data_IF_364563798755
#
_entry.id   IF_364563798755
#
_cell.length_a   1.000
_cell.length_b   1.000
_cell.length_c   1.000
_cell.angle_alpha   90.00
_cell.angle_beta   90.00
_cell.angle_gamma   90.00
#
_symmetry.space_group_name_H-M   'P 1'
#
loop_
_entity.id
_entity.type
_entity.pdbx_description
1 polymer ?
#
# COMPACT_ATOMS: atom_id res chain seq x y z
N UNK A 1 60.51 16.52 -1.54
CA UNK A 1 60.96 15.57 -0.56
C UNK A 1 59.44 14.67 0.11
N UNK A 2 59.23 13.26 -0.82
CA UNK A 2 59.42 11.91 -0.29
C UNK A 2 57.99 11.78 0.46
N UNK A 3 57.26 11.49 -0.18
CA UNK A 3 56.50 9.67 -0.79
C UNK A 3 56.46 8.86 0.43
N UNK A 4 54.89 8.23 0.03
CA UNK A 4 55.06 6.81 0.37
C UNK A 4 54.72 6.36 1.95
N UNK A 5 53.66 5.39 1.34
CA UNK A 5 53.56 4.08 1.87
C UNK A 5 53.08 3.52 3.23
N UNK A 6 51.80 2.83 3.55
CA UNK A 6 52.07 1.52 4.77
C UNK A 6 51.00 1.44 5.68
N UNK A 7 49.87 0.89 5.18
CA UNK A 7 49.37 0.26 5.96
C UNK A 7 49.56 -0.68 6.11
N UNK A 8 50.18 -1.98 7.48
CA UNK A 8 50.11 -3.18 7.84
C UNK A 8 51.16 -3.66 9.15
N UNK A 9 50.17 -4.30 9.76
CA UNK A 9 51.03 -4.88 11.02
C UNK A 9 51.38 -4.02 12.18
N UNK A 10 51.45 -4.70 13.50
CA UNK A 10 50.59 -5.76 14.46
C UNK A 10 50.91 -5.11 15.72
N UNK A 11 49.81 -5.91 16.60
CA UNK A 11 49.68 -6.20 17.80
C UNK A 11 49.11 -5.51 18.91
N UNK A 12 48.06 -5.46 19.22
CA UNK A 12 48.22 -5.83 20.94
C UNK A 12 47.51 -4.38 22.27
N UNK A 13 46.09 -4.44 21.96
CA UNK A 13 45.84 -4.42 23.17
C UNK A 13 44.01 -4.57 23.64
N UNK A 14 44.45 -5.87 24.45
CA UNK A 14 43.28 -6.52 24.90
C UNK A 14 42.53 -6.79 25.67
N UNK A 15 43.86 -6.58 26.78
CA UNK A 15 43.58 -7.28 28.56
C UNK A 15 43.73 -6.51 29.64
N UNK A 16 44.09 -4.76 29.16
CA UNK A 16 43.63 -3.84 30.16
C UNK A 16 42.51 -3.23 30.50
N UNK A 17 41.20 -3.45 29.71
CA UNK A 17 39.78 -3.47 30.24
C UNK A 17 39.13 -4.55 31.45
N UNK A 18 39.76 -5.52 30.87
CA UNK A 18 38.70 -6.96 32.10
C UNK A 18 39.40 -7.02 33.46
N UNK A 19 40.41 -6.58 33.77
CA UNK A 19 40.75 -6.43 35.05
C UNK A 19 40.17 -5.23 35.89
N UNK A 20 39.68 -4.00 35.07
CA UNK A 20 39.23 -3.18 35.98
C UNK A 20 38.11 -3.10 36.29
N UNK A 21 36.91 -3.93 34.48
CA UNK A 21 35.74 -3.84 35.61
C UNK A 21 35.65 -5.13 36.23
N UNK A 22 36.27 -5.80 36.39
CA UNK A 22 35.91 -7.56 37.54
C UNK A 22 36.05 -6.68 38.91
N UNK A 23 37.33 -5.61 38.85
CA UNK A 23 37.66 -5.04 40.04
C UNK A 23 36.46 -4.02 40.81
N UNK A 24 35.58 -3.73 39.88
CA UNK A 24 34.02 -2.88 40.20
C UNK A 24 33.05 -3.87 40.77
N UNK A 25 32.86 -5.23 39.69
CA UNK A 25 31.99 -6.18 40.17
C UNK A 25 32.23 -6.38 41.43
N UNK A 26 33.19 -6.69 41.76
CA UNK A 26 33.84 -7.00 43.25
C UNK A 26 33.53 -6.36 44.41
N UNK A 27 33.94 -5.00 44.06
CA UNK A 27 33.73 -4.02 44.83
C UNK A 27 32.07 -3.52 45.18
N UNK A 28 31.35 -3.51 44.39
CA UNK A 28 30.10 -3.52 43.82
C UNK A 28 29.03 -5.15 45.12
N UNK A 29 29.88 -5.84 44.87
CA UNK A 29 28.94 -7.41 45.25
C UNK A 29 29.03 -7.21 46.86
N UNK A 30 29.93 -6.66 47.75
CA UNK A 30 30.34 -6.51 49.16
C UNK A 30 29.43 -5.36 49.99
N UNK A 31 28.44 -4.50 49.14
CA UNK A 31 27.56 -3.38 49.86
C UNK A 31 26.56 -4.04 49.82
N UNK A 32 25.83 -4.45 51.26
CA UNK A 32 24.29 -4.61 51.40
C UNK A 32 23.30 -3.97 51.64
N UNK A 33 23.32 -2.68 50.07
CA UNK A 33 22.28 -2.01 50.19
C UNK A 33 21.27 -1.86 48.72
N UNK A 34 21.67 -3.18 47.92
CA UNK A 34 21.06 -3.57 47.00
C UNK A 34 19.35 -3.95 46.94
N UNK A 35 19.19 -3.86 48.18
CA UNK A 35 17.42 -4.19 48.13
C UNK A 35 17.02 -2.55 48.62
N UNK A 36 17.46 -1.72 48.37
CA UNK A 36 16.65 -0.01 48.74
C UNK A 36 16.74 0.92 47.39
N UNK A 37 17.39 0.48 46.29
CA UNK A 37 17.01 1.32 45.00
C UNK A 37 16.46 0.51 44.13
N UNK A 38 15.38 -0.28 44.17
CA UNK A 38 14.85 -0.71 43.22
C UNK A 38 14.00 -0.05 42.33
N UNK A 39 13.51 1.52 42.43
CA UNK A 39 13.02 2.47 41.97
C UNK A 39 13.21 3.90 41.28
N UNK A 40 13.99 3.52 40.91
CA UNK A 40 14.68 4.65 40.02
C UNK A 40 14.88 4.66 38.38
N UNK A 41 14.41 4.77 37.45
CA UNK A 41 14.51 4.94 36.07
C UNK A 41 15.63 4.61 35.84
N UNK A 42 17.00 5.93 36.06
CA UNK A 42 18.43 5.61 35.52
C UNK A 42 18.87 4.33 35.65
N UNK A 43 18.83 3.69 36.46
CA UNK A 43 19.80 2.07 37.32
C UNK A 43 19.14 1.19 35.71
N UNK A 44 18.07 1.13 35.36
CA UNK A 44 17.55 0.62 33.90
C UNK A 44 18.09 0.51 32.89
N UNK A 45 18.32 2.56 32.73
CA UNK A 45 18.77 3.03 31.48
C UNK A 45 20.33 2.81 31.61
N UNK A 46 21.22 2.33 32.33
CA UNK A 46 22.55 2.18 32.72
C UNK A 46 22.60 1.25 32.51
N UNK A 47 21.68 -0.24 32.96
CA UNK A 47 22.15 -1.77 32.68
C UNK A 47 21.73 -1.55 31.33
N UNK A 48 20.81 -0.92 30.87
CA UNK A 48 20.76 -1.15 29.24
C UNK A 48 21.61 -0.70 28.37
N UNK A 49 22.58 0.22 28.36
CA UNK A 49 23.33 0.58 28.04
C UNK A 49 24.40 0.06 27.78
N UNK A 50 24.58 -0.40 28.93
CA UNK A 50 25.83 -1.90 29.47
C UNK A 50 25.53 -2.86 28.72
N UNK A 51 24.44 -3.60 28.42
CA UNK A 51 23.82 -4.73 27.76
C UNK A 51 24.25 -4.40 26.46
N UNK A 52 23.70 -3.55 25.99
CA UNK A 52 23.76 -3.20 23.96
C UNK A 52 25.14 -2.93 23.62
N UNK A 53 26.35 -3.24 24.39
CA UNK A 53 27.75 -2.69 24.36
C UNK A 53 28.69 -3.59 24.54
N UNK A 54 27.90 -4.84 25.18
CA UNK A 54 28.95 -5.99 25.61
C UNK A 54 28.89 -7.58 25.32
N UNK A 55 28.73 -8.16 24.05
CA UNK A 55 28.55 -9.35 23.77
C UNK A 55 28.77 -10.50 24.93
N UNK A 56 30.04 -10.23 25.32
CA UNK A 56 30.35 -11.30 26.95
C UNK A 56 29.41 -11.36 28.05
N UNK A 57 29.01 -9.78 28.48
CA UNK A 57 28.10 -9.83 29.51
C UNK A 57 26.69 -10.34 29.31
N UNK A 58 26.19 -10.58 28.46
CA UNK A 58 25.17 -11.31 27.98
C UNK A 58 25.09 -13.03 27.85
N UNK A 59 25.97 -13.11 28.00
CA UNK A 59 26.79 -15.00 28.31
C UNK A 59 26.47 -15.14 29.40
N UNK A 60 27.35 -14.15 30.22
CA UNK A 60 27.50 -14.06 31.72
C UNK A 60 25.92 -14.36 32.29
N UNK A 61 25.15 -12.87 31.93
CA UNK A 61 23.80 -12.87 32.48
C UNK A 61 22.94 -14.28 32.34
N UNK A 62 22.85 -14.00 31.10
CA UNK A 62 21.95 -15.50 30.80
C UNK A 62 22.37 -16.72 31.32
N UNK A 63 23.62 -17.01 31.74
CA UNK A 63 24.00 -18.18 32.44
C UNK A 63 23.88 -18.25 33.93
N UNK A 64 24.03 -16.56 34.83
CA UNK A 64 23.42 -16.29 36.10
C UNK A 64 21.77 -16.47 35.83
N UNK A 65 20.94 -15.97 35.01
CA UNK A 65 19.24 -16.04 35.03
C UNK A 65 18.99 -17.86 35.07
N UNK A 66 20.09 -18.80 33.74
CA UNK A 66 19.62 -19.76 34.08
C UNK A 66 19.80 -20.36 35.49
N UNK A 67 20.42 -20.33 36.40
CA UNK A 67 20.66 -20.74 38.04
C UNK A 67 19.33 -20.29 38.58
N UNK A 68 18.72 -19.19 38.88
CA UNK A 68 17.95 -18.92 39.56
C UNK A 68 16.48 -19.19 39.70
N UNK A 69 15.95 -19.63 39.14
CA UNK A 69 14.37 -19.72 38.65
C UNK A 69 13.60 -20.60 38.13
N UNK A 70 14.06 -21.73 39.16
CA UNK A 70 12.64 -23.23 38.74
C UNK A 70 11.13 -23.15 39.20
N UNK A 71 10.98 -21.63 39.76
CA UNK A 71 9.51 -21.30 40.14
C UNK A 71 9.08 -20.71 38.35
N UNK A 72 9.96 -20.17 38.28
CA UNK A 72 9.48 -19.03 36.57
C UNK A 72 9.11 -20.26 35.67
N UNK A 73 9.88 -21.96 35.15
CA UNK A 73 10.09 -22.79 34.76
C UNK A 73 8.59 -23.58 34.81
N UNK A 74 7.76 -23.24 35.76
CA UNK A 74 6.27 -23.70 35.70
C UNK A 74 5.38 -22.41 35.38
N UNK A 75 5.44 -21.28 35.27
CA UNK A 75 5.19 -20.45 35.06
C UNK A 75 5.02 -20.10 33.53
N UNK A 76 6.28 -20.46 33.06
CA UNK A 76 6.23 -20.41 31.79
C UNK A 76 5.73 -21.71 30.78
N UNK A 77 6.10 -22.54 31.69
CA UNK A 77 5.35 -24.10 31.24
C UNK A 77 3.81 -23.77 30.88
N UNK A 78 3.50 -23.45 32.13
CA UNK A 78 1.80 -22.73 32.15
C UNK A 78 1.49 -21.67 30.98
N UNK A 79 2.46 -21.01 30.71
CA UNK A 79 1.84 -19.79 29.53
C UNK A 79 2.04 -20.65 28.12
N UNK A 80 3.11 -21.67 28.20
CA UNK A 80 3.19 -22.21 27.06
C UNK A 80 1.81 -22.89 26.93
N UNK A 81 1.62 -23.86 27.70
CA UNK A 81 0.34 -24.74 27.77
C UNK A 81 -0.64 -24.14 27.55
N UNK A 82 -1.05 -22.71 28.01
CA UNK A 82 -1.91 -21.96 27.75
C UNK A 82 -2.01 -21.18 26.27
N UNK A 83 -0.47 -20.92 26.01
CA UNK A 83 -0.46 -20.81 24.48
C UNK A 83 -0.58 -21.49 23.35
N UNK A 84 -0.99 -23.16 23.97
CA UNK A 84 -1.11 -24.04 22.77
C UNK A 84 -2.06 -24.18 22.07
N UNK A 85 -1.80 -23.33 20.56
CA UNK A 85 -2.88 -23.46 19.38
C UNK A 85 -3.97 -24.81 19.34
N UNK A 86 -4.91 -24.72 20.13
CA UNK A 86 -5.78 -25.72 20.20
C UNK A 86 -5.64 -26.82 18.59
N UNK A 87 -5.81 -27.87 19.15
CA UNK A 87 -5.12 -29.19 18.11
C UNK A 87 -6.39 -29.06 17.01
N UNK A 88 -7.72 -28.43 16.86
CA UNK A 88 -8.75 -28.16 16.10
C UNK A 88 -7.95 -27.23 14.81
N UNK A 89 -6.72 -26.28 15.25
CA UNK A 89 -6.14 -25.05 14.94
C UNK A 89 -5.17 -25.40 14.29
N UNK A 90 -4.46 -27.02 14.38
CA UNK A 90 -3.15 -27.63 13.71
C UNK A 90 -3.73 -27.59 12.47
N UNK A 91 -3.69 -27.35 11.13
CA UNK A 91 -3.82 -27.60 10.18
C UNK A 91 -3.28 -29.45 9.36
N UNK A 92 -4.23 -30.24 9.37
CA UNK A 92 -3.92 -31.44 8.49
C UNK A 92 -3.69 -31.00 7.10
N UNK A 93 -2.43 -31.84 6.33
CA UNK A 93 -2.09 -30.98 4.83
C UNK A 93 -2.06 -29.77 4.53
N UNK A 94 -0.68 -29.12 4.63
CA UNK A 94 -0.25 -27.46 4.34
C UNK A 94 -1.13 -27.80 2.32
N UNK A 95 -1.79 -27.31 2.17
CA UNK A 95 -1.39 -25.30 1.83
C UNK A 95 -1.34 -25.00 2.56
N UNK A 96 0.11 -24.03 2.42
CA UNK A 96 0.18 -22.62 2.84
C UNK A 96 -0.51 -21.88 3.08
N UNK A 97 -0.90 -20.63 3.59
CA UNK A 97 -1.70 -19.26 3.34
C UNK A 97 -1.21 -18.54 2.12
N UNK A 98 0.05 -18.50 1.73
CA UNK A 98 0.76 -18.45 0.90
C UNK A 98 0.46 -18.54 -0.63
N UNK A 99 0.75 -20.28 -0.68
CA UNK A 99 -0.08 -20.62 -1.52
C UNK A 99 -1.82 -20.85 -2.24
N UNK A 100 -2.36 -20.61 -0.79
CA UNK A 100 -3.70 -20.46 -0.97
C UNK A 100 -4.30 -19.06 -1.60
N UNK A 101 -3.78 -18.57 -1.59
CA UNK A 101 -3.50 -16.79 -1.01
C UNK A 101 -3.00 -16.56 -2.79
N UNK A 102 -1.73 -16.82 -3.17
CA UNK A 102 -1.52 -16.82 -4.69
C UNK A 102 -2.28 -17.81 -5.14
N UNK A 103 -3.04 -18.58 -5.16
CA UNK A 103 -3.71 -19.20 -5.87
C UNK A 103 -5.31 -18.77 -6.56
N UNK A 104 -5.70 -18.12 -5.45
CA UNK A 104 -6.92 -16.98 -5.41
C UNK A 104 -6.67 -16.16 -6.05
N UNK A 105 -5.92 -15.41 -6.15
CA UNK A 105 -5.58 -14.02 -6.60
C UNK A 105 -4.97 -13.91 -7.90
N UNK A 106 -4.17 -15.39 -8.17
CA UNK A 106 -3.69 -15.87 -9.88
C UNK A 106 -4.84 -16.04 -10.46
N UNK A 107 -6.09 -17.19 -9.67
CA UNK A 107 -7.08 -17.00 -10.23
C UNK A 107 -8.22 -15.83 -10.86
N UNK A 108 -8.09 -14.89 -10.37
CA UNK A 108 -8.84 -13.67 -10.30
C UNK A 108 -8.14 -12.38 -11.04
N UNK A 109 -7.10 -12.89 -11.66
CA UNK A 109 -6.43 -12.23 -12.42
C UNK A 109 -6.57 -12.66 -13.53
N UNK A 110 -6.25 -13.63 -13.41
CA UNK A 110 -6.63 -14.69 -15.28
C UNK A 110 -8.10 -14.29 -15.54
N UNK A 111 -9.10 -14.40 -14.80
CA UNK A 111 -10.71 -14.18 -14.55
C UNK A 111 -10.67 -12.83 -15.25
N UNK A 112 -10.35 -11.91 -14.89
CA UNK A 112 -10.21 -10.51 -15.29
C UNK A 112 -9.99 -10.30 -16.93
N UNK A 113 -8.48 -10.83 -16.73
CA UNK A 113 -7.73 -10.96 -18.23
C UNK A 113 -8.63 -10.97 -19.27
N UNK A 114 -9.26 -12.40 -19.28
CA UNK A 114 -10.19 -13.35 -20.17
C UNK A 114 -11.76 -12.04 -20.39
N UNK A 115 -11.86 -12.25 -19.27
CA UNK A 115 -13.63 -11.37 -18.95
C UNK A 115 -14.09 -10.19 -19.62
N UNK A 116 -12.50 -9.20 -19.10
CA UNK A 116 -12.71 -7.70 -19.08
C UNK A 116 -11.85 -7.85 -20.32
N UNK A 117 -11.43 -8.31 -21.43
CA UNK A 117 -10.42 -8.36 -22.34
C UNK A 117 -11.35 -6.61 -23.46
N UNK A 118 -12.39 -7.35 -23.76
CA UNK A 118 -12.93 -5.92 -24.24
C UNK A 118 -12.99 -4.85 -23.75
N UNK A 119 -13.73 -4.68 -22.70
CA UNK A 119 -13.68 -3.55 -21.93
C UNK A 119 -12.15 -3.18 -21.54
N UNK A 120 -11.63 -3.69 -21.47
CA UNK A 120 -10.61 -3.15 -21.26
C UNK A 120 -9.85 -2.10 -22.19
N UNK A 121 -9.75 -3.26 -23.67
CA UNK A 121 -9.40 -2.39 -25.11
C UNK A 121 -10.68 -1.19 -25.18
N UNK A 122 -11.55 -0.97 -25.15
CA UNK A 122 -12.67 -0.30 -25.08
C UNK A 122 -11.88 1.27 -24.29
N UNK A 123 -11.85 1.02 -22.97
CA UNK A 123 -11.64 2.24 -22.32
C UNK A 123 -10.15 2.57 -22.60
N UNK A 124 -9.01 1.85 -22.77
CA UNK A 124 -8.05 1.88 -23.93
C UNK A 124 -8.14 2.90 -24.76
N UNK A 125 -8.91 2.67 -25.53
CA UNK A 125 -9.59 3.29 -26.71
C UNK A 125 -10.09 4.62 -26.39
N UNK A 126 -11.01 5.04 -25.04
CA UNK A 126 -11.23 6.15 -24.93
C UNK A 126 -10.13 7.08 -24.26
N UNK A 127 -9.26 5.83 -23.70
CA UNK A 127 -8.16 7.38 -23.64
C UNK A 127 -7.32 7.37 -24.10
N UNK A 128 -6.66 6.57 -25.42
CA UNK A 128 -6.43 7.06 -26.04
C UNK A 128 -6.57 8.03 -27.26
N UNK A 129 -7.83 8.26 -27.33
CA UNK A 129 -8.94 9.19 -28.28
C UNK A 129 -9.03 10.36 -27.45
N UNK A 130 -8.59 10.48 -26.19
CA UNK A 130 -9.24 11.79 -25.80
C UNK A 130 -7.84 12.33 -25.46
N UNK A 131 -6.29 11.58 -24.92
CA UNK A 131 -5.27 12.02 -24.96
C UNK A 131 -4.84 12.85 -26.62
N UNK A 132 -5.35 11.92 -27.71
CA UNK A 132 -4.69 12.74 -28.84
C UNK A 132 -5.71 14.11 -29.05
N UNK A 133 -6.78 13.67 -28.70
CA UNK A 133 -7.53 15.32 -28.70
C UNK A 133 -7.50 16.34 -27.48
N UNK A 134 -6.38 15.91 -26.68
CA UNK A 134 -5.86 16.99 -26.20
C UNK A 134 -6.69 17.16 -24.40
N UNK A 135 -7.66 16.37 -24.60
CA UNK A 135 -7.97 15.98 -23.34
C UNK A 135 -7.98 15.59 -21.98
N UNK A 136 -8.18 15.82 -20.75
CA UNK A 136 -7.55 15.52 -19.35
C UNK A 136 -8.17 14.08 -18.97
N UNK A 137 -7.47 13.00 -18.57
CA UNK A 137 -8.00 11.73 -18.11
C UNK A 137 -7.94 11.65 -16.82
N UNK A 138 -8.89 11.93 -16.01
CA UNK A 138 -8.50 11.88 -14.40
C UNK A 138 -8.70 10.43 -13.53
N UNK A 139 -8.29 10.47 -12.66
CA UNK A 139 -8.41 9.08 -11.75
C UNK A 139 -9.05 9.42 -10.55
N UNK A 140 -10.06 8.54 -10.13
CA UNK A 140 -10.77 8.99 -8.61
C UNK A 140 -10.76 7.65 -7.53
N UNK A 141 -10.84 7.74 -6.86
CA UNK A 141 -11.18 6.73 -5.61
C UNK A 141 -11.32 7.00 -4.31
N UNK A 142 -11.81 6.17 -3.45
CA UNK A 142 -12.23 6.75 -1.91
C UNK A 142 -11.30 5.45 -1.18
N UNK A 143 -10.57 6.07 -0.50
CA UNK A 143 -9.87 5.29 0.60
C UNK A 143 -8.94 3.94 -0.04
N UNK A 144 -9.23 3.46 -0.02
CA UNK A 144 -8.02 2.10 -0.87
C UNK A 144 -8.28 2.21 -2.13
N UNK A 145 -9.37 2.07 -2.75
CA UNK A 145 -9.21 2.39 -4.07
C UNK A 145 -8.54 3.82 -4.56
N UNK A 146 -8.02 4.75 -3.65
CA UNK A 146 -7.29 5.61 -3.73
C UNK A 146 -6.10 5.34 -4.19
N UNK A 147 -5.42 4.50 -3.39
CA UNK A 147 -4.27 4.11 -4.10
C UNK A 147 -4.00 3.45 -5.09
N UNK A 148 -5.01 3.49 -5.99
CA UNK A 148 -5.01 3.14 -7.45
C UNK A 148 -5.07 4.43 -8.14
N UNK A 149 -5.42 5.37 -7.61
CA UNK A 149 -4.54 6.98 -8.19
C UNK A 149 -3.28 7.19 -7.96
N UNK A 150 -3.10 7.01 -6.96
CA UNK A 150 -1.63 7.32 -6.17
C UNK A 150 -0.61 6.34 -6.97
N UNK A 151 -1.16 4.68 -7.21
CA UNK A 151 -0.17 3.57 -7.91
C UNK A 151 0.28 4.08 -9.45
N UNK A 152 -0.59 4.36 -9.84
CA UNK A 152 -0.38 4.96 -11.72
C UNK A 152 -0.08 6.62 -11.52
N UNK A 153 0.18 7.24 -10.41
CA UNK A 153 0.32 9.08 -10.43
C UNK A 153 1.84 9.12 -10.21
N UNK A 154 2.60 9.71 -11.19
CA UNK A 154 3.96 9.67 -11.00
C UNK A 154 4.86 8.40 -10.67
N UNK A 155 4.61 7.30 -11.53
CA UNK A 155 5.67 6.12 -11.47
C UNK A 155 6.50 6.23 -12.53
N UNK A 156 7.61 5.64 -12.61
CA UNK A 156 8.30 4.76 -13.58
C UNK A 156 7.75 3.96 -14.27
N UNK A 157 7.74 3.83 -15.73
CA UNK A 157 7.24 2.90 -17.01
C UNK A 157 5.34 3.39 -16.66
N UNK A 158 4.69 4.38 -16.36
CA UNK A 158 3.83 4.78 -16.54
C UNK A 158 3.49 5.48 -17.43
N UNK A 159 2.49 6.12 -18.27
CA UNK A 159 2.23 6.92 -18.84
C UNK A 159 2.01 8.58 -17.57
N UNK A 160 2.16 9.50 -18.18
CA UNK A 160 2.35 10.46 -17.33
C UNK A 160 0.87 11.56 -18.13
N UNK A 161 0.17 11.35 -18.36
CA UNK A 161 -1.13 11.49 -18.61
C UNK A 161 -2.38 11.44 -17.34
N UNK A 162 -2.10 10.76 -16.61
CA UNK A 162 -3.17 10.25 -15.45
C UNK A 162 -3.27 11.92 -14.63
N UNK A 163 -4.56 12.23 -14.44
CA UNK A 163 -4.42 13.00 -13.80
C UNK A 163 -5.56 12.84 -12.16
N UNK A 164 -4.49 12.81 -11.03
CA UNK A 164 -5.30 12.28 -9.89
C UNK A 164 -6.51 13.16 -9.33
N UNK A 165 -7.89 13.01 -9.37
CA UNK A 165 -8.63 13.57 -8.58
C UNK A 165 -8.81 13.58 -7.03
N UNK A 166 -7.97 14.27 -6.40
CA UNK A 166 -7.90 14.57 -5.19
C UNK A 166 -9.41 15.08 -4.54
N UNK A 167 -9.96 13.96 -3.59
CA UNK A 167 -11.32 14.78 -2.93
C UNK A 167 -10.57 14.88 -1.38
N UNK A 168 -11.19 15.46 -1.09
CA UNK A 168 -10.90 15.90 0.63
C UNK A 168 -11.45 14.65 1.22
N UNK A 169 -10.98 14.18 2.25
CA UNK A 169 -11.28 12.90 3.25
C UNK A 169 -11.21 11.62 2.39
N UNK A 170 -10.88 11.50 1.06
CA UNK A 170 -10.99 9.92 -0.02
C UNK A 170 -9.97 9.61 0.35
N UNK A 171 -8.85 10.09 0.87
CA UNK A 171 -7.11 9.04 0.89
C UNK A 171 -7.04 9.02 2.67
N UNK A 172 -6.73 7.70 2.86
CA UNK A 172 -6.19 7.78 4.54
C UNK A 172 -4.77 7.86 4.83
N UNK A 173 -3.91 8.37 3.44
CA UNK A 173 -2.77 9.25 3.76
C UNK A 173 -2.62 10.44 4.43
N UNK A 174 -4.00 11.01 4.43
CA UNK A 174 -4.26 12.24 5.01
C UNK A 174 -5.36 12.42 6.10
N UNK A 175 -6.42 11.47 6.33
CA UNK A 175 -7.35 11.39 6.95
C UNK A 175 -7.73 10.50 7.71
N UNK A 176 -7.88 10.37 8.93
CA UNK A 176 -8.30 9.26 9.80
C UNK A 176 -9.42 8.16 9.12
N UNK A 177 -8.95 6.87 9.34
CA UNK A 177 -9.76 5.82 8.14
C UNK A 177 -11.31 5.68 8.71
N UNK A 178 -11.73 6.05 9.63
CA UNK A 178 -13.61 5.94 9.74
C UNK A 178 -13.76 7.45 9.43
N UNK A 179 -13.00 8.05 9.37
CA UNK A 179 -13.35 9.52 8.83
C UNK A 179 -13.57 9.52 7.20
N UNK A 180 -12.53 8.72 6.47
CA UNK A 180 -12.38 8.75 5.25
C UNK A 180 -14.07 7.65 5.08
N UNK A 181 -14.31 6.80 5.58
CA UNK A 181 -15.97 6.05 5.07
C UNK A 181 -17.12 7.05 5.41
N UNK A 182 -16.68 8.02 6.67
CA UNK A 182 -17.97 8.69 6.23
C UNK A 182 -17.78 9.90 5.36
N UNK A 183 -16.90 10.27 4.74
CA UNK A 183 -16.54 11.56 3.41
C UNK A 183 -17.04 10.60 2.26
N UNK A 184 -16.75 9.09 1.98
CA UNK A 184 -17.15 7.79 1.36
C UNK A 184 -18.72 7.76 1.38
N UNK A 185 -19.36 7.75 2.33
CA UNK A 185 -20.66 8.13 2.03
C UNK A 185 -21.14 8.91 1.93
N UNK A 186 -21.14 10.46 1.78
CA UNK A 186 -21.43 11.11 1.43
C UNK A 186 -21.75 11.68 0.12
N UNK A 187 -22.85 11.62 -0.46
CA UNK A 187 -23.23 12.22 -1.54
C UNK A 187 -22.74 13.55 -2.24
N UNK A 188 -23.35 14.86 -1.20
CA UNK A 188 -23.10 15.89 -1.74
C UNK A 188 -21.56 16.14 -1.25
N UNK A 189 -20.56 15.80 -1.06
CA UNK A 189 -18.88 15.86 -0.99
C UNK A 189 -18.69 15.33 -2.54
N UNK A 190 -19.18 13.97 -2.85
CA UNK A 190 -18.76 13.28 -4.27
C UNK A 190 -19.37 14.54 -5.17
N UNK A 191 -20.55 15.31 -4.87
CA UNK A 191 -21.08 16.15 -6.46
C UNK A 191 -19.88 17.75 -5.89
N UNK A 192 -19.66 17.78 -5.56
CA UNK A 192 -18.91 18.72 -4.41
C UNK A 192 -17.28 18.72 -5.55
N UNK A 193 -16.50 17.69 -5.20
CA UNK A 193 -15.47 17.19 -5.51
C UNK A 193 -15.61 17.65 -7.67
N UNK A 194 -16.76 17.03 -7.92
CA UNK A 194 -16.46 17.66 -9.45
C UNK A 194 -16.70 18.52 -9.48
N UNK A 195 -17.42 19.83 -9.23
CA UNK A 195 -17.97 20.93 -8.98
C UNK A 195 -16.56 21.94 -8.77
N UNK A 196 -15.80 21.62 -8.06
CA UNK A 196 -14.63 22.11 -7.50
C UNK A 196 -13.55 21.90 -8.76
N UNK A 197 -13.41 20.39 -9.18
CA UNK A 197 -12.37 20.42 -10.26
C UNK A 197 -12.40 21.16 -11.29
N UNK A 198 -11.44 20.84 -12.55
CA UNK A 198 -11.33 21.47 -13.91
C UNK A 198 -12.09 20.53 -14.95
N UNK A 199 -12.43 19.76 -14.52
CA UNK A 199 -13.27 18.79 -15.71
C UNK A 199 -14.25 19.41 -16.84
N UNK A 200 -14.03 19.05 -17.76
CA UNK A 200 -14.68 19.49 -19.12
C UNK A 200 -15.18 18.65 -19.58
N UNK A 201 -16.23 18.81 -20.54
CA UNK A 201 -16.77 17.97 -21.85
C UNK A 201 -15.26 17.12 -21.97
N UNK A 202 -16.05 15.88 -22.84
CA UNK A 202 -15.10 14.60 -23.58
C UNK A 202 -13.89 14.76 -22.48
N UNK A 203 -13.46 14.97 -21.77
CA UNK A 203 -12.61 14.17 -20.02
C UNK A 203 -12.61 12.95 -20.16
N UNK A 204 -11.98 12.45 -19.87
CA UNK A 204 -12.08 10.68 -19.15
C UNK A 204 -12.00 10.94 -18.00
N UNK A 205 -12.88 10.27 -16.97
CA UNK A 205 -12.86 9.76 -15.55
C UNK A 205 -12.73 8.50 -15.52
N UNK A 206 -11.79 7.81 -14.95
CA UNK A 206 -11.53 6.01 -14.59
C UNK A 206 -12.13 6.62 -12.82
N UNK A 207 -13.20 5.99 -12.51
CA UNK A 207 -13.58 5.81 -10.99
C UNK A 207 -13.64 4.53 -10.62
N UNK A 208 -12.52 4.38 -9.22
CA UNK A 208 -12.70 2.93 -8.96
C UNK A 208 -13.62 2.79 -7.21
N UNK A 209 -13.99 2.09 -7.57
CA UNK A 209 -14.70 1.54 -6.06
C UNK A 209 -15.31 0.41 -5.96
N UNK A 210 -14.56 -0.54 -5.56
CA UNK A 210 -14.91 -1.79 -5.29
C UNK A 210 -16.29 -1.98 -5.04
N UNK A 211 -16.67 -1.77 -4.17
CA UNK A 211 -18.26 -2.31 -3.89
C UNK A 211 -18.77 -1.27 -4.85
N UNK A 212 -18.94 -0.24 -5.50
CA UNK A 212 -19.33 0.57 -6.29
C UNK A 212 -20.90 1.49 -5.61
N UNK A 213 -20.84 1.16 -4.42
CA UNK A 213 -22.60 1.99 -3.49
C UNK A 213 -22.33 2.74 -3.04
N UNK A 214 -21.35 3.09 -2.54
CA UNK A 214 -21.54 4.58 -1.48
C UNK A 214 -21.75 5.90 -2.38
N UNK A 215 -22.03 6.90 -1.59
CA UNK A 215 -22.93 7.87 -2.28
C UNK A 215 -21.40 8.67 -2.74
N UNK A 216 -20.55 8.81 -2.63
CA UNK A 216 -19.46 9.81 -3.20
C UNK A 216 -18.95 9.04 -4.17
N UNK A 217 -18.31 7.83 -4.83
CA UNK A 217 -18.05 7.62 -5.69
C UNK A 217 -18.85 7.52 -6.67
N UNK A 218 -20.35 7.12 -6.25
CA UNK A 218 -21.30 7.18 -7.57
C UNK A 218 -21.76 8.91 -7.66
N UNK A 219 -21.99 9.59 -7.04
CA UNK A 219 -22.18 10.49 -7.23
C UNK A 219 -20.86 11.82 -8.59
N UNK A 220 -19.55 11.31 -7.76
CA UNK A 220 -18.77 11.41 -8.87
C UNK A 220 -18.76 10.57 -10.43
N UNK A 221 -19.04 10.12 -10.14
CA UNK A 221 -19.65 9.38 -11.67
C UNK A 221 -20.43 9.79 -12.29
N UNK A 222 -21.57 10.11 -11.88
CA UNK A 222 -22.65 10.94 -12.06
C UNK A 222 -22.60 12.27 -12.57
N UNK A 223 -22.10 13.07 -11.63
CA UNK A 223 -21.85 14.40 -11.89
C UNK A 223 -20.85 14.81 -12.94
N UNK A 224 -19.85 13.80 -13.12
CA UNK A 224 -18.72 13.54 -14.07
C UNK A 224 -19.48 13.61 -15.57
N UNK A 225 -21.05 12.36 -15.85
CA UNK A 225 -21.27 12.02 -17.15
C UNK A 225 -22.52 14.01 -17.24
N UNK A 226 -22.79 14.01 -16.04
CA UNK A 226 -23.48 15.36 -16.61
C UNK A 226 -22.51 16.61 -16.96
N UNK A 227 -21.47 16.12 -16.48
CA UNK A 227 -20.25 17.65 -17.12
C UNK A 227 -20.40 17.00 -18.66
N UNK A 228 -20.36 16.10 -19.08
CA UNK A 228 -20.08 15.62 -20.48
C UNK A 228 -18.89 14.79 -20.75
N UNK A 229 -18.13 14.24 -19.26
CA UNK A 229 -16.88 13.76 -19.40
C UNK A 229 -17.56 12.24 -19.66
N UNK A 230 -16.51 11.37 -20.47
CA UNK A 230 -16.52 10.12 -20.76
C UNK A 230 -16.54 9.39 -19.26
N UNK A 231 -16.98 8.16 -18.93
CA UNK A 231 -16.38 7.68 -17.55
C UNK A 231 -16.35 6.06 -17.54
N UNK A 232 -15.60 5.83 -17.54
CA UNK A 232 -14.87 4.28 -16.96
C UNK A 232 -15.13 4.10 -15.49
N UNK A 233 -16.15 2.41 -15.14
CA UNK A 233 -15.86 2.48 -13.65
C UNK A 233 -15.16 0.66 -13.29
N UNK A 234 -14.32 0.78 -12.22
CA UNK A 234 -13.82 0.06 -12.38
C UNK A 234 -14.44 -0.79 -10.71
N UNK A 235 -15.40 -1.94 -11.13
CA UNK A 235 -16.39 -2.11 -9.59
C UNK A 235 -16.64 -3.87 -9.61
N UNK A 236 -16.86 -4.15 -8.66
CA UNK A 236 -16.97 -6.07 -8.32
C UNK A 236 -18.39 -5.66 -8.90
N UNK A 237 -18.55 -6.86 -9.71
CA UNK A 237 -20.02 -7.53 -9.71
C UNK A 237 -20.73 -7.88 -8.71
N UNK A 238 -20.23 -8.58 -7.67
CA UNK A 238 -20.64 -9.52 -6.84
C UNK A 238 -21.22 -8.46 -5.55
N UNK A 239 -21.20 -6.90 -6.03
CA UNK A 239 -21.60 -5.93 -5.10
C UNK A 239 -22.96 -5.36 -6.21
N UNK A 240 -23.35 -5.96 -7.02
CA UNK A 240 -24.33 -4.70 -7.81
C UNK A 240 -25.79 -4.53 -7.46
N UNK A 241 -26.26 -5.57 -6.82
CA UNK A 241 -27.40 -5.71 -5.99
C UNK A 241 -27.96 -5.46 -4.66
N UNK A 242 -26.35 -5.37 -4.16
CA UNK A 242 -26.56 -4.66 -3.01
C UNK A 242 -27.27 -3.21 -2.41
N UNK A 243 -28.06 -2.71 -1.57
CA UNK A 243 -28.43 -1.58 -1.50
C UNK A 243 -27.20 -0.20 -1.15
N UNK A 244 -27.00 0.63 -1.99
CA UNK A 244 -25.85 1.59 -1.71
C UNK A 244 -26.93 2.72 -0.97
N UNK A 245 -25.81 3.68 -1.51
CA UNK A 245 -26.32 4.84 -0.40
C UNK A 245 -26.20 6.75 -1.12
N UNK A 246 -26.59 6.52 -2.46
CA UNK A 246 -26.59 7.45 -3.06
C UNK A 246 -28.30 7.37 -3.56
N UNK A 247 -28.81 9.09 -3.47
CA UNK A 247 -29.89 9.25 -3.37
C UNK A 247 -30.97 8.57 -4.73
N UNK A 248 -29.95 8.64 -6.09
CA UNK A 248 -30.55 7.65 -7.56
C UNK A 248 -30.34 6.44 -8.09
N UNK A 249 -28.94 6.31 -7.64
CA UNK A 249 -28.61 4.82 -8.32
C UNK A 249 -27.74 4.24 -6.92
N UNK A 250 -28.47 2.74 -7.05
CA UNK A 250 -27.82 2.07 -5.70
C UNK A 250 -26.10 1.24 -6.00
N UNK A 251 -25.72 1.88 -7.20
CA UNK A 251 -24.40 1.59 -7.47
C UNK A 251 -23.99 2.03 -8.63
N UNK A 252 -22.63 2.06 -8.77
CA UNK A 252 -22.18 2.59 -10.09
C UNK A 252 -22.86 1.59 -11.15
N UNK A 253 -23.28 0.54 -11.01
CA UNK A 253 -23.21 -0.85 -11.80
C UNK A 253 -25.05 -0.12 -12.45
N UNK A 254 -25.90 0.84 -11.99
CA UNK A 254 -27.32 1.51 -12.07
C UNK A 254 -27.27 2.93 -12.79
N UNK A 255 -26.19 3.38 -12.76
CA UNK A 255 -25.72 4.84 -13.40
C UNK A 255 -25.50 4.52 -15.08
N UNK A 256 -26.64 4.98 -15.66
CA UNK A 256 -26.47 4.90 -17.36
C UNK A 256 -25.37 5.78 -17.89
N UNK A 257 -24.75 4.84 -18.90
CA UNK A 257 -23.36 5.86 -19.64
C UNK A 257 -22.11 5.45 -18.78
N UNK A 258 -21.94 4.79 -18.05
CA UNK A 258 -20.65 4.30 -17.32
C UNK A 258 -20.12 3.32 -18.83
N UNK A 259 -18.66 3.32 -18.83
CA UNK A 259 -17.91 2.13 -19.43
C UNK A 259 -17.98 1.24 -18.39
N UNK A 260 -18.59 0.11 -17.64
CA UNK A 260 -18.23 -0.75 -16.71
C UNK A 260 -16.93 -2.01 -16.76
N UNK A 261 -16.03 -2.24 -15.85
CA UNK A 261 -14.98 -2.90 -16.02
C UNK A 261 -15.09 -4.05 -14.47
N UNK A 262 -15.42 -5.03 -14.83
CA UNK A 262 -15.64 -5.65 -13.42
C UNK A 262 -14.27 -6.42 -12.99
N UNK A 263 -14.14 -5.91 -11.56
CA UNK A 263 -12.61 -6.21 -11.24
C UNK A 263 -12.75 -7.93 -10.44
N UNK A 264 -14.23 -8.63 -10.55
CA UNK A 264 -13.86 -9.92 -9.86
C UNK A 264 -14.09 -9.97 -8.37
N UNK A 265 -13.67 -8.98 -7.38
CA UNK A 265 -13.63 -9.20 -6.48
C UNK A 265 -14.81 -9.60 -5.61
N UNK A 266 -14.70 -10.83 -4.86
CA UNK A 266 -15.25 -11.53 -4.53
C UNK A 266 -16.11 -10.29 -2.83
N UNK A 267 -17.03 -10.33 -2.77
CA UNK A 267 -18.17 -9.96 -1.55
C UNK A 267 -17.22 -10.18 -0.48
N UNK A 268 -16.90 -8.86 0.53
CA UNK A 268 -16.31 -8.72 1.51
C UNK A 268 -14.50 -8.57 1.35
N UNK A 269 -14.39 -8.26 -0.27
CA UNK A 269 -12.61 -8.31 -0.51
C UNK A 269 -12.21 -9.57 0.39
N UNK A 270 -12.00 -10.65 0.27
CA UNK A 270 -11.85 -11.52 1.28
C UNK A 270 -11.63 -12.90 0.07
N UNK A 271 -10.38 -13.35 0.36
CA UNK A 271 -9.99 -14.23 -0.71
C UNK A 271 -9.18 -15.85 0.57
N UNK A 272 -9.52 -15.65 1.02
CA UNK A 272 -8.99 -17.15 2.70
C UNK A 272 -9.41 -16.94 3.49
N UNK A 273 -9.13 -17.64 4.46
CA UNK A 273 -10.56 -17.41 5.76
C UNK A 273 -8.95 -18.07 6.49
N UNK A 274 -9.47 -17.58 7.94
CA UNK A 274 -8.15 -18.00 8.70
C UNK A 274 -8.78 -18.45 9.97
N UNK A 275 -8.61 -19.80 10.39
CA UNK A 275 -9.36 -20.48 11.24
C UNK A 275 -11.09 -21.33 10.46
N UNK A 276 -11.78 -20.58 11.58
CA UNK A 276 -13.14 -21.44 11.21
C UNK A 276 -13.83 -19.94 10.78
N UNK A 277 -13.42 -19.02 10.53
CA UNK A 277 -14.42 -17.72 9.87
C UNK A 277 -13.59 -16.50 9.76
N UNK A 278 -12.19 -16.66 10.29
CA UNK A 278 -12.03 -15.04 10.31
C UNK A 278 -11.57 -14.43 8.28
N UNK A 279 -12.07 -13.90 8.00
CA UNK A 279 -11.45 -13.41 6.58
C UNK A 279 -10.79 -12.49 6.69
N UNK A 280 -9.74 -13.01 5.76
CA UNK A 280 -8.22 -12.38 4.83
C UNK A 280 -7.98 -12.50 4.13
N UNK A 281 -6.84 -11.45 3.21
CA UNK A 281 -6.36 -11.28 2.18
C UNK A 281 -7.14 -10.38 0.75
N UNK A 282 -7.43 -9.69 1.41
CA UNK A 282 -7.95 -8.06 0.25
C UNK A 282 -7.46 -8.53 -0.93
N UNK A 283 -8.00 -8.56 -1.81
CA UNK A 283 -7.28 -8.51 -3.37
C UNK A 283 -7.52 -7.31 -4.71
N UNK A 284 -8.64 -6.83 -3.88
CA UNK A 284 -9.09 -5.52 -4.55
C UNK A 284 -8.15 -4.39 -5.17
N UNK A 285 -7.19 -4.35 -4.74
CA UNK A 285 -5.73 -3.51 -4.90
C UNK A 285 -4.62 -3.97 -5.91
N UNK A 286 -4.52 -5.21 -5.60
CA UNK A 286 -3.75 -6.22 -6.57
C UNK A 286 -4.59 -6.18 -8.47
N UNK A 287 -5.67 -6.50 -7.88
CA UNK A 287 -6.70 -6.75 -9.31
C UNK A 287 -6.90 -5.22 -10.01
N UNK A 288 -6.67 -4.27 -9.31
CA UNK A 288 -7.14 -3.00 -9.65
C UNK A 288 -6.27 -2.44 -10.23
N UNK A 289 -4.89 -2.63 -9.27
CA UNK A 289 -3.57 -2.54 -10.41
C UNK A 289 -3.29 -2.78 -11.31
N UNK A 290 -3.28 -4.42 -11.40
CA UNK A 290 -3.99 -4.86 -12.80
C UNK A 290 -4.21 -4.29 -13.69
N UNK A 291 -5.88 -4.06 -13.37
CA UNK A 291 -6.71 -3.21 -14.43
C UNK A 291 -5.74 -1.75 -14.85
N UNK A 292 -5.53 -0.96 -14.25
CA UNK A 292 -4.80 -0.11 -14.84
C UNK A 292 -3.92 0.35 -15.04
N UNK A 293 -2.74 -0.94 -14.90
CA UNK A 293 -1.49 -0.89 -15.56
C UNK A 293 -1.65 -1.36 -16.78
N UNK A 294 -2.68 -2.23 -17.69
CA UNK A 294 -2.93 -2.86 -18.59
C UNK A 294 -3.61 -1.89 -19.44
N UNK A 295 -4.87 -1.48 -18.91
CA UNK A 295 -5.54 -0.16 -19.05
C UNK A 295 -4.61 0.86 -20.25
N UNK A 296 -3.65 1.40 -18.96
CA UNK A 296 -1.95 2.07 -19.81
C UNK A 296 -1.61 1.97 -21.19
N UNK A 297 -1.28 0.43 -20.59
CA UNK A 297 -0.20 -0.31 -21.86
C UNK A 297 -0.98 -0.02 -23.37
N UNK A 298 -2.47 -0.78 -23.41
CA UNK A 298 -3.27 -1.16 -23.94
C UNK A 298 -3.04 0.45 -24.47
N UNK A 299 -3.83 1.52 -23.82
CA UNK A 299 -3.85 3.01 -24.09
C UNK A 299 -2.70 3.49 -24.81
N UNK A 300 -1.59 3.36 -24.52
CA UNK A 300 0.24 3.64 -25.26
C UNK A 300 0.35 2.71 -26.29
N UNK A 301 -0.21 1.44 -26.39
CA UNK A 301 -0.19 0.59 -27.72
C UNK A 301 -0.77 1.59 -29.17
N UNK A 302 -2.18 2.06 -28.30
CA UNK A 302 -2.66 2.97 -29.16
C UNK A 302 -2.54 4.05 -29.97
N UNK A 303 -1.91 5.03 -28.97
CA UNK A 303 -1.09 6.05 -29.58
C UNK A 303 0.25 5.75 -30.12
N UNK A 304 1.02 4.95 -30.01
CA UNK A 304 1.81 4.76 -30.97
C UNK A 304 1.23 4.01 -32.55
N UNK A 305 0.76 3.34 -32.36
CA UNK A 305 -0.35 3.06 -33.79
C UNK A 305 -0.62 4.17 -34.60
N UNK A 306 -0.90 5.70 -33.78
CA UNK A 306 -1.48 6.68 -34.15
C UNK A 306 -0.56 7.48 -34.76
N UNK A 307 1.06 7.08 -34.14
CA UNK A 307 1.96 8.01 -34.89
C UNK A 307 2.18 8.85 -33.63
N UNK A 308 1.81 9.00 -32.56
CA UNK A 308 1.90 9.85 -31.07
C UNK A 308 3.05 9.27 -30.11
N UNK A 309 4.17 9.76 -30.25
CA UNK A 309 5.10 9.52 -29.24
C UNK A 309 4.44 9.70 -27.80
N UNK A 310 4.33 8.17 -26.90
CA UNK A 310 3.50 8.14 -25.73
C UNK A 310 4.22 8.78 -24.86
N UNK A 311 3.49 9.60 -23.83
CA UNK A 311 4.33 10.38 -22.40
C UNK A 311 4.59 9.66 -22.00
N UNK A 312 5.40 8.61 -21.67
CA UNK A 312 5.56 7.92 -20.52
C UNK A 312 7.05 7.79 -19.75
N UNK A 313 6.95 8.32 -17.91
CA UNK A 313 7.94 8.45 -17.24
C UNK A 313 8.95 6.44 -17.58
N UNK A 314 10.33 7.06 -17.44
CA UNK A 314 10.92 5.83 -17.24
C UNK A 314 11.84 6.07 -16.10
N UNK A 315 12.05 5.00 -15.67
CA UNK A 315 12.78 4.69 -14.15
C UNK A 315 13.94 5.80 -14.24
N UNK A 316 13.93 7.05 -13.56
CA UNK A 316 14.97 7.30 -13.33
C UNK A 316 16.76 6.72 -13.04
N UNK A 317 16.23 5.71 -12.74
CA UNK A 317 18.04 4.65 -12.08
C UNK A 317 18.36 3.73 -13.13
N UNK A 318 17.35 3.91 -13.95
CA UNK A 318 17.90 3.07 -15.77
C UNK A 318 18.50 4.29 -16.52
N UNK A 319 19.82 3.96 -17.21
CA UNK A 319 19.81 4.30 -18.51
C UNK A 319 19.01 5.01 -19.14
N UNK A 320 19.69 6.37 -18.92
CA UNK A 320 18.44 7.30 -19.71
C UNK A 320 17.68 7.81 -19.17
N UNK A 321 16.71 6.92 -18.73
CA UNK A 321 15.71 7.64 -17.79
C UNK A 321 15.55 9.09 -17.16
N UNK A 322 16.73 9.14 -16.52
CA UNK A 322 16.37 10.97 -15.78
C UNK A 322 16.35 11.63 -16.51
N UNK A 323 17.24 11.73 -17.45
CA UNK A 323 17.20 12.91 -19.05
C UNK A 323 15.74 12.86 -20.13
N UNK A 324 15.36 11.44 -19.90
CA UNK A 324 14.14 11.07 -20.65
C UNK A 324 12.87 12.43 -19.91
N UNK A 325 12.92 12.09 -18.61
CA UNK A 325 11.75 12.18 -17.46
C UNK A 325 11.83 13.72 -17.68
N UNK A 326 13.02 14.25 -17.45
CA UNK A 326 13.83 16.21 -17.62
C UNK A 326 12.71 16.56 -18.71
N UNK A 327 12.99 15.93 -20.06
CA UNK A 327 12.54 16.19 -21.37
C UNK A 327 11.01 16.05 -21.31
N UNK A 328 10.45 15.45 -20.40
CA UNK A 328 8.54 14.83 -20.44
C UNK A 328 8.10 16.22 -19.37
N UNK A 329 8.83 16.55 -18.30
CA UNK A 329 8.95 17.29 -17.54
C UNK A 329 8.98 19.24 -18.20
N UNK A 330 9.41 19.18 -19.15
CA UNK A 330 9.25 20.59 -20.54
C UNK A 330 7.96 20.40 -20.78
N UNK A 331 7.35 20.08 -20.90
CA UNK A 331 5.94 19.57 -21.80
C UNK A 331 4.91 20.41 -20.62
N UNK A 332 4.29 21.55 -20.62
CA UNK A 332 3.06 22.42 -20.14
C UNK A 332 2.35 21.40 -19.68
N UNK A 333 1.89 20.56 -20.68
CA UNK A 333 0.57 19.62 -20.09
C UNK A 333 1.11 18.48 -18.90
N UNK A 334 2.29 18.17 -18.89
CA UNK A 334 3.10 17.60 -17.86
C UNK A 334 3.13 18.73 -16.39
N UNK A 335 4.05 19.70 -16.46
CA UNK A 335 3.85 20.28 -15.75
C UNK A 335 2.51 20.83 -15.11
N UNK A 336 1.90 21.36 -15.35
CA UNK A 336 0.52 21.70 -14.50
C UNK A 336 -0.09 20.91 -13.96
N UNK A 337 0.01 19.46 -14.32
CA UNK A 337 -0.08 18.02 -13.76
C UNK A 337 0.48 17.71 -12.48
N UNK A 338 1.57 17.92 -12.28
CA UNK A 338 2.86 17.57 -11.39
C UNK A 338 3.53 18.82 -10.71
N UNK A 339 3.53 19.76 -11.02
CA UNK A 339 4.49 20.87 -10.08
C UNK A 339 3.13 21.77 -9.77
N UNK A 340 1.73 22.06 -9.86
CA UNK A 340 0.93 22.70 -9.38
C UNK A 340 -0.25 21.92 -8.60
N UNK A 341 -0.63 22.61 -7.49
CA UNK A 341 -1.32 21.88 -6.48
C UNK A 341 -2.65 21.04 -6.79
#
# INVERSE_FOLDING_TARGET
MVTGDHIAKNGGVGVTNVRFVINIINRCSNIKWIHKFSSFPLFYTIIRIIYTQNFILQSVFSIFLQKKDKKNEKNLKKIESDCKVPEKYRRSKMSSFITEYLEKTSSLLKEVAVSEEKNMDQAAEMIAEGFANGKTIYVFGCTHSAILAEDVFYRANTPCFWRPLWGPGMSITQTPGFLTSAAEHNETLGNDIIACSRMKEDDILVVLSTSGKNGAPVAVADAALKKGAKVIAISSSAYKDQTGNHSKYASLWKVPGLLMIDNHVPCGDTSVTVGESTPMGPVSTIIGSFIMHTISALSVEKLIARGIKPPVFLSSNAPGGKEWNEELMKLESVQQAYLLP
#
